data_IF_448215870944
#
_entry.id   IF_448215870944
#
_cell.length_a   1.000
_cell.length_b   1.000
_cell.length_c   1.000
_cell.angle_alpha   90.00
_cell.angle_beta   90.00
_cell.angle_gamma   90.00
#
_symmetry.space_group_name_H-M   'P 1'
#
loop_
_entity.id
_entity.type
_entity.pdbx_description
1 polymer ?
#
# COMPACT_ATOMS: atom_id res chain seq x y z
N UNK A 1 -32.40 28.05 39.06
CA UNK A 1 -32.01 27.51 37.63
C UNK A 1 -33.44 28.41 37.08
N UNK A 2 -34.30 29.00 37.80
CA UNK A 2 -35.80 29.85 37.24
C UNK A 2 -35.65 31.08 36.82
N UNK A 3 -34.43 31.65 37.19
CA UNK A 3 -34.27 33.01 36.84
C UNK A 3 -33.19 33.84 35.79
N UNK A 4 -32.93 32.28 35.16
CA UNK A 4 -32.13 33.09 33.83
C UNK A 4 -33.14 32.84 32.54
N UNK A 5 -34.28 32.70 32.98
CA UNK A 5 -35.77 32.06 31.45
C UNK A 5 -36.58 33.89 31.74
N UNK A 6 -36.71 33.85 32.84
CA UNK A 6 -37.79 35.33 32.88
C UNK A 6 -36.51 36.84 33.06
N UNK A 7 -35.32 36.73 32.94
CA UNK A 7 -34.63 37.59 31.87
C UNK A 7 -34.79 37.70 30.90
N UNK A 8 -34.53 37.00 29.97
CA UNK A 8 -34.06 36.86 28.71
C UNK A 8 -35.71 37.10 27.79
N UNK A 9 -36.89 37.25 28.44
CA UNK A 9 -38.08 37.22 28.04
C UNK A 9 -38.09 38.78 28.03
N UNK A 10 -37.81 39.09 29.42
CA UNK A 10 -37.90 40.79 29.79
C UNK A 10 -36.85 41.44 28.94
N UNK A 11 -35.88 41.38 28.88
CA UNK A 11 -34.44 41.29 27.86
C UNK A 11 -35.55 41.67 26.43
N UNK A 12 -35.80 40.96 25.56
CA UNK A 12 -36.31 40.53 24.29
C UNK A 12 -37.37 42.05 24.36
N UNK A 13 -38.94 42.05 25.05
CA UNK A 13 -40.06 42.68 24.98
C UNK A 13 -39.04 44.19 25.54
N UNK A 14 -38.42 44.40 26.26
CA UNK A 14 -37.67 46.02 26.20
C UNK A 14 -36.91 46.22 25.22
N UNK A 15 -36.21 45.44 24.39
CA UNK A 15 -35.29 45.62 23.01
C UNK A 15 -36.57 45.68 22.11
N UNK A 16 -37.88 44.89 22.01
CA UNK A 16 -38.59 45.39 21.10
C UNK A 16 -39.54 46.61 20.95
N UNK A 17 -39.91 47.33 22.60
CA UNK A 17 -40.17 48.61 22.74
C UNK A 17 -38.96 49.74 22.15
N UNK A 18 -38.15 49.43 22.65
CA UNK A 18 -36.72 50.41 22.16
C UNK A 18 -36.79 50.80 20.71
N UNK A 19 -36.73 49.27 20.03
CA UNK A 19 -36.61 49.61 18.71
C UNK A 19 -37.88 49.95 18.15
N UNK A 20 -38.98 50.08 18.92
CA UNK A 20 -40.39 50.41 18.17
C UNK A 20 -40.50 52.17 18.59
N UNK A 21 -39.71 52.50 19.40
CA UNK A 21 -39.59 54.17 19.53
C UNK A 21 -38.37 54.68 18.84
N UNK A 22 -37.73 53.84 17.79
CA UNK A 22 -36.97 54.53 17.34
C UNK A 22 -35.22 54.31 17.44
N UNK A 23 -35.09 53.52 18.46
CA UNK A 23 -33.71 53.34 18.69
C UNK A 23 -32.93 52.36 17.56
N UNK A 24 -32.79 52.07 16.57
CA UNK A 24 -32.40 51.91 15.66
C UNK A 24 -31.01 51.15 15.79
N UNK A 25 -30.33 51.79 16.82
CA UNK A 25 -28.90 50.82 17.36
C UNK A 25 -28.91 49.75 17.77
N UNK A 26 -30.03 49.14 18.39
CA UNK A 26 -30.10 47.74 19.26
C UNK A 26 -30.83 47.23 18.56
N UNK A 27 -31.11 47.18 17.35
CA UNK A 27 -31.38 46.22 16.19
C UNK A 27 -30.35 44.89 16.29
N UNK A 28 -29.19 45.24 15.97
CA UNK A 28 -28.48 43.92 16.41
C UNK A 28 -28.20 43.21 17.87
N UNK A 29 -28.46 44.05 18.94
CA UNK A 29 -28.41 43.37 19.97
C UNK A 29 -29.80 42.45 20.29
N UNK A 30 -31.14 43.10 19.42
CA UNK A 30 -32.11 42.15 19.82
C UNK A 30 -32.19 40.90 18.59
N UNK A 31 -31.43 41.04 17.67
CA UNK A 31 -31.40 39.91 17.08
C UNK A 31 -30.56 39.10 17.57
N UNK A 32 -29.42 39.15 18.26
CA UNK A 32 -28.83 38.09 19.23
C UNK A 32 -29.35 37.78 19.98
N UNK A 33 -29.98 38.36 20.98
CA UNK A 33 -30.71 37.69 21.52
C UNK A 33 -31.75 36.99 21.40
N UNK A 34 -32.59 37.03 20.27
CA UNK A 34 -33.50 36.42 19.55
C UNK A 34 -32.88 35.05 19.37
N UNK A 35 -32.21 35.36 18.76
CA UNK A 35 -31.29 33.86 18.67
C UNK A 35 -31.32 32.98 19.42
N UNK A 36 -30.17 33.42 20.90
CA UNK A 36 -30.25 32.63 21.96
C UNK A 36 -31.27 32.38 22.52
N UNK A 37 -32.32 33.99 22.28
CA UNK A 37 -33.99 32.92 23.05
C UNK A 37 -34.26 31.55 22.56
N UNK A 38 -34.25 32.18 20.69
CA UNK A 38 -34.37 30.52 19.82
C UNK A 38 -34.14 29.27 20.17
N UNK A 39 -32.83 29.18 20.94
CA UNK A 39 -32.05 27.92 21.44
C UNK A 39 -32.07 27.79 22.65
N UNK A 40 -32.20 28.91 23.69
CA UNK A 40 -32.83 28.33 24.99
C UNK A 40 -34.25 27.31 25.11
N UNK A 41 -35.41 28.18 24.45
CA UNK A 41 -36.77 27.84 24.57
C UNK A 41 -37.31 26.56 23.61
N UNK A 42 -36.07 26.08 22.63
CA UNK A 42 -36.43 25.35 21.61
C UNK A 42 -36.87 23.49 22.29
N UNK A 43 -37.52 23.26 22.21
CA UNK A 43 -37.81 21.69 22.37
C UNK A 43 -37.14 20.34 22.50
N UNK A 44 -36.64 20.91 21.01
CA UNK A 44 -35.11 19.72 21.05
C UNK A 44 -33.65 20.03 21.84
N UNK A 45 -33.75 20.58 23.12
CA UNK A 45 -32.43 20.90 23.94
C UNK A 45 -32.72 19.38 24.53
N UNK A 46 -31.36 18.53 24.47
CA UNK A 46 -31.22 17.31 25.63
C UNK A 46 -30.73 18.31 26.74
N UNK A 47 -31.87 18.31 27.76
CA UNK A 47 -31.25 19.58 29.21
C UNK A 47 -30.36 20.22 29.70
N UNK A 48 -29.34 19.72 29.48
CA UNK A 48 -27.76 19.62 30.19
C UNK A 48 -27.37 20.46 29.59
N UNK A 49 -26.86 21.09 28.30
CA UNK A 49 -26.22 21.75 27.60
C UNK A 49 -26.80 23.39 27.44
N UNK A 50 -28.14 23.51 27.42
CA UNK A 50 -28.63 24.89 27.24
C UNK A 50 -28.49 25.82 28.23
N UNK A 51 -28.55 25.36 29.33
CA UNK A 51 -28.87 25.36 30.85
C UNK A 51 -27.63 26.52 31.62
N UNK A 52 -26.69 26.57 30.71
CA UNK A 52 -25.54 26.86 31.50
C UNK A 52 -24.87 28.67 30.38
N UNK A 53 -25.99 28.80 29.41
CA UNK A 53 -25.36 29.99 28.62
C UNK A 53 -26.43 31.18 29.08
N UNK A 54 -25.35 32.16 29.36
CA UNK A 54 -25.78 33.48 29.82
C UNK A 54 -25.56 34.65 28.51
N UNK A 55 -26.70 35.51 28.65
CA UNK A 55 -26.71 36.68 27.90
C UNK A 55 -25.13 37.07 27.45
N UNK A 56 -24.19 37.27 28.52
CA UNK A 56 -23.01 37.68 29.46
C UNK A 56 -22.24 37.10 27.89
N UNK A 57 -21.89 35.69 28.44
CA UNK A 57 -20.98 34.60 27.65
C UNK A 57 -21.45 34.37 26.44
N UNK A 58 -22.43 34.82 26.13
CA UNK A 58 -23.24 34.72 24.11
C UNK A 58 -22.50 35.89 23.85
N UNK A 59 -22.53 37.04 24.43
CA UNK A 59 -21.86 38.15 23.79
C UNK A 59 -20.54 38.35 23.63
N UNK A 60 -19.94 37.48 24.49
CA UNK A 60 -18.31 37.37 23.96
C UNK A 60 -17.93 35.72 22.90
N UNK A 61 -18.67 35.31 22.50
CA UNK A 61 -18.16 34.97 21.88
C UNK A 61 -18.29 34.88 20.50
N UNK A 62 -17.06 34.87 19.67
CA UNK A 62 -17.44 34.68 18.16
C UNK A 62 -18.46 34.59 17.53
N UNK A 63 -18.71 35.48 16.27
CA UNK A 63 -20.04 34.99 15.16
C UNK A 63 -19.63 33.17 15.11
N UNK A 64 -18.73 32.83 14.73
CA UNK A 64 -18.58 31.41 14.73
C UNK A 64 -18.52 30.59 15.69
N UNK A 65 -18.31 31.19 16.64
CA UNK A 65 -18.82 29.75 17.97
C UNK A 65 -19.88 30.07 18.53
N UNK A 66 -20.79 30.93 18.03
CA UNK A 66 -22.27 31.13 18.04
C UNK A 66 -23.00 30.66 16.97
N UNK A 67 -22.25 29.94 16.08
CA UNK A 67 -22.84 29.27 14.57
C UNK A 67 -22.64 28.16 15.26
N UNK A 68 -21.25 27.43 15.80
CA UNK A 68 -21.13 26.09 16.33
C UNK A 68 -22.37 25.97 17.16
N UNK A 69 -22.08 26.82 18.37
CA UNK A 69 -22.70 26.34 19.14
C UNK A 69 -24.41 26.22 18.98
N UNK A 70 -25.16 26.92 18.12
CA UNK A 70 -26.24 26.58 17.11
C UNK A 70 -26.71 24.69 16.91
N UNK A 71 -25.43 24.69 16.68
CA UNK A 71 -25.16 23.28 15.83
C UNK A 71 -24.59 21.95 17.51
N UNK A 72 -24.73 22.60 18.39
CA UNK A 72 -24.14 21.54 19.22
C UNK A 72 -24.94 20.10 19.76
N UNK A 73 -24.76 19.01 19.30
CA UNK A 73 -25.34 17.83 19.49
C UNK A 73 -26.17 17.45 18.42
N UNK A 74 -25.77 18.36 17.06
CA UNK A 74 -27.06 17.57 16.26
C UNK A 74 -26.58 16.42 15.89
N UNK A 75 -27.48 15.76 15.36
CA UNK A 75 -27.39 14.20 14.69
C UNK A 75 -28.06 14.12 13.41
N UNK A 76 -27.82 13.33 12.90
CA UNK A 76 -28.52 13.19 11.21
C UNK A 76 -29.84 13.56 10.59
N UNK A 77 -31.03 13.25 11.30
CA UNK A 77 -32.42 13.26 11.94
C UNK A 77 -32.85 15.14 11.68
N UNK A 78 -31.89 15.56 12.78
CA UNK A 78 -32.02 16.56 13.17
C UNK A 78 -31.54 17.84 11.94
N UNK A 79 -29.79 17.94 11.78
CA UNK A 79 -28.82 18.69 11.04
C UNK A 79 -29.90 19.97 10.25
N UNK A 80 -30.23 19.32 9.35
CA UNK A 80 -30.76 20.62 8.33
C UNK A 80 -32.22 21.16 9.27
N UNK A 81 -32.73 20.88 10.01
CA UNK A 81 -34.29 21.77 10.35
C UNK A 81 -33.19 22.77 11.11
N UNK A 82 -32.19 22.75 12.00
CA UNK A 82 -31.41 23.24 12.57
C UNK A 82 -30.37 24.26 12.31
N UNK A 83 -29.91 24.08 11.26
CA UNK A 83 -29.43 25.02 9.66
C UNK A 83 -30.46 26.04 9.15
N UNK A 84 -31.57 24.95 8.76
CA UNK A 84 -32.30 26.28 7.91
C UNK A 84 -33.31 27.24 9.03
N UNK A 85 -33.62 26.48 10.13
CA UNK A 85 -34.24 27.27 10.91
C UNK A 85 -33.54 28.86 11.92
N UNK A 86 -32.08 28.30 11.78
CA UNK A 86 -31.67 29.19 13.20
C UNK A 86 -29.85 29.17 12.58
N UNK A 87 -29.05 28.34 11.57
CA UNK A 87 -28.14 28.38 11.76
C UNK A 87 -27.44 29.71 10.62
N UNK A 88 -28.32 28.83 9.00
CA UNK A 88 -28.13 29.52 8.02
C UNK A 88 -28.48 30.84 7.98
N UNK A 89 -29.76 31.41 8.67
CA UNK A 89 -29.70 32.77 8.85
C UNK A 89 -29.34 34.11 9.65
N UNK A 90 -28.43 33.33 10.55
CA UNK A 90 -27.59 33.54 11.58
C UNK A 90 -26.46 33.69 10.50
N UNK A 91 -25.71 33.15 9.87
CA UNK A 91 -24.73 33.35 8.60
C UNK A 91 -25.29 34.16 7.88
N UNK A 92 -26.42 34.20 7.47
CA UNK A 92 -26.66 35.23 5.76
C UNK A 92 -26.74 36.60 6.57
N UNK A 93 -27.56 37.15 7.79
CA UNK A 93 -27.44 38.07 8.47
C UNK A 93 -26.08 38.55 9.00
N UNK A 94 -25.15 37.98 8.88
CA UNK A 94 -23.66 38.51 9.30
C UNK A 94 -22.94 38.94 8.16
N UNK A 95 -23.36 38.12 7.12
CA UNK A 95 -22.78 38.22 5.96
C UNK A 95 -23.00 39.38 5.38
N UNK A 96 -24.07 39.81 5.37
CA UNK A 96 -25.07 41.11 4.69
C UNK A 96 -24.22 42.54 6.11
N UNK A 97 -24.12 42.26 7.04
CA UNK A 97 -23.59 43.69 8.11
C UNK A 97 -22.51 43.92 7.48
N UNK A 98 -21.20 42.80 7.23
CA UNK A 98 -19.94 43.03 6.77
C UNK A 98 -20.01 43.85 5.50
N UNK A 99 -20.97 43.70 4.50
CA UNK A 99 -21.20 43.92 3.09
C UNK A 99 -21.30 45.46 3.33
N UNK A 100 -22.13 45.82 3.97
CA UNK A 100 -22.50 47.23 4.29
C UNK A 100 -21.98 47.99 5.25
N UNK A 101 -20.95 47.90 5.71
CA UNK A 101 -19.98 48.37 7.03
C UNK A 101 -18.91 49.32 5.85
N UNK A 102 -18.47 49.14 4.79
CA UNK A 102 -18.05 49.80 4.20
C UNK A 102 -16.44 49.96 4.29
N UNK A 103 -15.89 49.23 5.00
CA UNK A 103 -14.37 49.31 4.91
C UNK A 103 -13.53 48.11 4.43
N UNK A 104 -13.72 48.82 2.91
CA UNK A 104 -12.83 49.37 1.61
C UNK A 104 -10.73 49.54 1.70
N UNK A 105 -10.94 49.75 3.27
CA UNK A 105 -9.96 50.82 3.44
C UNK A 105 -8.36 49.29 3.98
N UNK A 106 -8.19 48.04 3.37
CA UNK A 106 -7.01 47.50 3.61
C UNK A 106 -7.28 46.24 3.39
N UNK A 107 -7.19 45.88 1.60
CA UNK A 107 -7.11 44.94 0.81
C UNK A 107 -5.90 45.12 0.69
N UNK A 108 -4.65 44.82 1.22
CA UNK A 108 -3.34 44.20 1.15
C UNK A 108 -3.07 42.77 0.27
N UNK A 109 -2.55 42.97 -0.78
CA UNK A 109 -2.59 42.22 -1.96
C UNK A 109 -2.30 41.19 -1.51
N UNK A 110 -1.67 40.13 -0.06
CA UNK A 110 -0.80 39.41 -0.33
C UNK A 110 -1.69 37.66 0.47
N UNK A 111 -2.64 38.58 0.98
CA UNK A 111 -3.92 37.19 2.15
C UNK A 111 -5.14 36.96 1.50
N UNK A 112 -5.44 36.19 0.20
CA UNK A 112 -6.42 35.67 -0.67
C UNK A 112 -6.52 34.28 0.54
N UNK A 113 -6.80 34.59 1.87
CA UNK A 113 -7.88 33.58 2.74
C UNK A 113 -9.31 34.40 2.04
N UNK A 114 -9.79 33.57 1.17
CA UNK A 114 -10.88 33.97 1.08
C UNK A 114 -11.83 33.26 2.05
N UNK A 115 -12.43 34.21 2.87
CA UNK A 115 -13.30 34.02 4.29
C UNK A 115 -13.93 32.15 3.67
N UNK A 116 -14.33 31.84 4.37
CA UNK A 116 -14.82 30.41 4.69
C UNK A 116 -15.84 30.25 5.07
N UNK A 117 -16.92 30.01 4.29
CA UNK A 117 -18.35 30.37 4.80
C UNK A 117 -18.24 29.42 6.19
N UNK A 118 -18.85 30.03 7.50
CA UNK A 118 -19.46 29.11 8.89
C UNK A 118 -19.62 27.80 8.75
N UNK A 119 -20.25 27.90 7.68
CA UNK A 119 -21.05 25.93 7.23
C UNK A 119 -19.52 25.12 6.99
N UNK A 120 -19.23 25.99 5.73
CA UNK A 120 -17.62 25.14 5.24
C UNK A 120 -16.83 24.56 6.69
N UNK A 121 -16.90 25.84 7.21
CA UNK A 121 -15.74 25.40 8.39
C UNK A 121 -16.13 24.36 9.18
N UNK A 122 -17.42 24.98 9.58
CA UNK A 122 -17.98 23.59 10.45
C UNK A 122 -18.31 21.63 9.87
N UNK A 123 -18.21 22.43 8.66
CA UNK A 123 -18.47 20.84 7.66
C UNK A 123 -16.80 20.04 8.14
N UNK A 124 -15.99 20.85 7.91
CA UNK A 124 -14.56 20.45 7.72
C UNK A 124 -14.27 19.78 9.00
N UNK A 125 -14.62 21.02 10.20
CA UNK A 125 -14.17 20.42 11.26
C UNK A 125 -15.60 18.96 11.78
N UNK A 126 -16.38 18.71 11.78
CA UNK A 126 -17.19 17.57 11.72
C UNK A 126 -16.54 16.48 10.85
N UNK A 127 -15.96 16.73 9.85
CA UNK A 127 -15.32 15.34 9.00
C UNK A 127 -14.00 15.36 9.59
N UNK A 128 -13.20 16.29 10.23
CA UNK A 128 -12.00 15.78 11.19
C UNK A 128 -12.70 14.81 12.36
N UNK A 129 -13.64 15.01 12.71
CA UNK A 129 -14.51 14.02 13.92
C UNK A 129 -14.91 12.80 13.40
N UNK A 130 -14.74 12.97 12.45
CA UNK A 130 -15.33 11.35 11.68
C UNK A 130 -16.87 11.41 11.26
N UNK A 131 -17.67 12.43 11.43
CA UNK A 131 -19.10 12.49 11.66
C UNK A 131 -19.72 12.29 10.09
N UNK A 132 -18.87 11.82 9.02
CA UNK A 132 -19.11 11.82 7.58
C UNK A 132 -20.59 11.77 7.20
N UNK A 133 -21.67 10.99 8.00
CA UNK A 133 -22.72 10.98 7.32
C UNK A 133 -23.88 12.25 8.16
N UNK A 134 -23.50 12.91 8.93
CA UNK A 134 -23.68 14.43 9.36
C UNK A 134 -23.40 15.35 7.84
N UNK A 135 -22.19 15.37 7.48
CA UNK A 135 -21.62 15.90 6.43
C UNK A 135 -22.58 15.91 5.11
N UNK A 136 -22.74 14.12 4.89
CA UNK A 136 -23.33 13.64 3.46
C UNK A 136 -24.89 14.63 3.41
N UNK A 137 -25.81 14.18 4.73
CA UNK A 137 -27.34 14.90 4.82
C UNK A 137 -27.26 16.30 4.92
N UNK A 138 -26.40 17.08 5.18
CA UNK A 138 -26.08 18.86 5.11
C UNK A 138 -25.37 19.04 3.30
N UNK A 139 -24.35 18.10 2.63
CA UNK A 139 -24.35 18.66 1.62
C UNK A 139 -25.44 18.51 1.12
N UNK A 140 -26.31 17.08 1.19
CA UNK A 140 -27.18 16.89 0.01
C UNK A 140 -28.29 17.43 0.29
N UNK A 141 -28.94 18.40 1.03
CA UNK A 141 -29.73 19.27 1.67
C UNK A 141 -29.74 20.94 0.72
N UNK A 142 -27.99 20.84 0.98
CA UNK A 142 -27.51 22.22 0.25
C UNK A 142 -27.32 22.31 -0.97
N UNK A 143 -27.01 21.11 -2.03
CA UNK A 143 -27.10 21.53 -3.12
C UNK A 143 -28.25 20.95 -3.97
N UNK A 144 -29.45 20.49 -3.01
CA UNK A 144 -31.08 20.41 -3.53
C UNK A 144 -31.81 22.21 -3.65
N UNK A 145 -31.48 22.95 -2.69
CA UNK A 145 -32.08 23.72 -2.88
C UNK A 145 -31.43 25.20 -2.94
N UNK A 146 -31.07 25.58 -4.09
CA UNK A 146 -30.27 26.67 -4.63
C UNK A 146 -31.11 28.27 -4.36
N UNK A 147 -32.50 28.11 -4.11
CA UNK A 147 -33.13 29.28 -4.47
C UNK A 147 -33.73 30.80 -3.10
N UNK A 148 -33.96 30.16 -2.08
CA UNK A 148 -33.89 30.74 -1.11
C UNK A 148 -33.10 31.20 0.38
N UNK A 149 -33.04 30.04 0.33
CA UNK A 149 -31.37 29.95 1.82
C UNK A 149 -30.87 29.21 1.15
N UNK A 150 -29.44 29.18 0.49
CA UNK A 150 -28.63 28.65 -0.13
C UNK A 150 -27.71 28.44 1.20
N UNK A 151 -27.38 27.17 1.45
CA UNK A 151 -26.16 26.61 2.19
C UNK A 151 -25.18 27.28 1.63
N UNK A 152 -24.48 27.22 0.36
CA UNK A 152 -23.27 27.33 0.06
C UNK A 152 -23.56 28.56 -1.05
N UNK A 153 -22.98 29.49 -1.14
CA UNK A 153 -22.19 30.67 -2.35
C UNK A 153 -22.84 30.14 -3.51
N UNK A 154 -22.03 29.10 -4.17
CA UNK A 154 -22.18 28.47 -5.50
C UNK A 154 -21.95 26.42 -5.65
N UNK A 155 -22.02 26.48 -6.31
CA UNK A 155 -21.77 25.24 -6.81
C UNK A 155 -20.31 24.71 -7.00
N UNK A 156 -19.56 25.46 -6.67
CA UNK A 156 -18.02 25.42 -6.75
C UNK A 156 -17.85 25.26 -5.42
N UNK A 157 -18.25 26.09 -4.22
CA UNK A 157 -18.01 25.91 -2.93
C UNK A 157 -18.63 24.64 -1.95
N UNK A 158 -19.96 24.04 -2.76
CA UNK A 158 -20.52 23.01 -2.24
C UNK A 158 -19.68 22.16 -2.93
N UNK A 159 -18.76 22.06 -3.99
CA UNK A 159 -17.87 20.54 -4.54
C UNK A 159 -16.57 21.02 -3.69
N UNK A 160 -16.09 21.89 -3.23
CA UNK A 160 -14.76 21.99 -2.83
C UNK A 160 -15.20 21.74 -1.16
N UNK A 161 -16.16 22.21 -0.55
CA UNK A 161 -16.65 21.86 0.98
C UNK A 161 -16.46 20.39 0.76
N UNK A 162 -17.17 19.59 -0.21
CA UNK A 162 -17.38 18.13 0.10
C UNK A 162 -16.17 17.67 -0.13
N UNK A 163 -15.45 17.59 -1.43
CA UNK A 163 -13.72 17.19 -1.51
C UNK A 163 -13.10 17.35 -0.12
N UNK A 164 -13.07 18.62 0.43
CA UNK A 164 -12.60 19.06 1.88
C UNK A 164 -12.92 18.15 2.44
N UNK A 165 -14.04 17.51 2.87
CA UNK A 165 -15.07 16.74 4.02
C UNK A 165 -14.34 15.32 3.78
N UNK A 166 -14.29 15.09 2.51
CA UNK A 166 -13.73 13.42 2.49
C UNK A 166 -12.55 13.34 2.63
N UNK A 167 -11.37 14.27 2.60
CA UNK A 167 -9.82 13.96 2.42
C UNK A 167 -9.61 14.22 3.98
N UNK A 168 -10.34 15.50 4.30
CA UNK A 168 -10.22 15.14 5.61
C UNK A 168 -10.52 14.09 6.98
N UNK A 169 -11.20 13.15 6.61
CA UNK A 169 -11.86 12.11 7.23
C UNK A 169 -11.01 11.36 7.32
N UNK A 170 -10.49 10.51 8.48
CA UNK A 170 -9.51 9.49 8.66
C UNK A 170 -10.04 7.95 8.70
N UNK A 171 -11.42 8.30 8.43
CA UNK A 171 -12.01 7.00 8.41
C UNK A 171 -11.72 5.88 6.92
N UNK A 172 -11.92 4.64 7.47
CA UNK A 172 -10.84 3.39 6.21
C UNK A 172 -11.92 3.03 6.50
N UNK A 173 -13.26 2.44 6.07
CA UNK A 173 -14.79 2.14 6.38
C UNK A 173 -16.06 2.34 5.73
N UNK A 174 -15.55 3.87 5.72
CA UNK A 174 -17.32 4.30 5.22
C UNK A 174 -16.80 5.04 3.41
N UNK A 175 -16.67 4.23 2.79
CA UNK A 175 -16.15 4.39 1.44
C UNK A 175 -17.62 4.50 0.56
N UNK A 176 -19.02 3.87 1.43
CA UNK A 176 -20.17 4.38 0.21
C UNK A 176 -20.92 5.60 0.85
N UNK A 177 -20.53 6.05 1.83
CA UNK A 177 -20.59 7.57 2.16
C UNK A 177 -19.91 8.24 1.90
N UNK A 178 -18.88 8.55 1.28
CA UNK A 178 -17.82 8.93 0.31
C UNK A 178 -18.36 9.10 -0.80
N UNK A 179 -18.57 8.02 -1.50
CA UNK A 179 -19.36 7.95 -2.72
C UNK A 179 -20.62 8.36 -2.84
N UNK A 180 -21.64 8.06 -2.06
CA UNK A 180 -22.78 9.36 -2.16
C UNK A 180 -22.60 10.69 -1.86
N UNK A 181 -21.36 10.81 -0.88
CA UNK A 181 -21.64 12.56 -0.87
C UNK A 181 -21.04 13.33 -2.44
N UNK A 182 -20.22 12.06 -3.06
CA UNK A 182 -19.45 12.89 -4.74
C UNK A 182 -20.98 12.88 -5.14
N UNK A 183 -21.63 11.64 -5.32
CA UNK A 183 -23.10 11.44 -6.17
C UNK A 183 -24.22 12.40 -5.96
N UNK A 184 -24.22 13.11 -4.89
CA UNK A 184 -25.30 14.07 -4.50
C UNK A 184 -24.66 15.58 -5.08
N UNK A 185 -23.42 16.02 -5.45
CA UNK A 185 -22.99 17.24 -5.72
C UNK A 185 -23.90 17.53 -7.34
N UNK A 186 -23.67 18.75 -7.62
CA UNK A 186 -24.67 19.56 -8.36
C UNK A 186 -23.54 18.82 -9.53
N UNK A 187 -23.90 19.31 -11.28
CA UNK A 187 -23.40 18.88 -12.32
C UNK A 187 -22.73 20.03 -12.81
N UNK A 188 -21.31 20.19 -12.80
CA UNK A 188 -20.70 21.09 -12.97
C UNK A 188 -20.70 21.87 -15.04
N UNK A 189 -20.72 23.32 -14.76
CA UNK A 189 -21.45 23.46 -16.21
C UNK A 189 -20.70 24.41 -17.10
N UNK A 190 -19.94 24.78 -17.58
CA UNK A 190 -19.19 26.14 -18.07
C UNK A 190 -17.64 24.87 -18.68
N UNK A 191 -16.94 25.94 -19.24
CA UNK A 191 -15.41 25.69 -19.64
C UNK A 191 -14.22 25.96 -19.41
N UNK A 192 -14.63 27.05 -18.04
CA UNK A 192 -13.60 27.68 -17.43
C UNK A 192 -12.96 26.73 -16.93
N UNK A 193 -10.97 27.38 -16.79
CA UNK A 193 -10.20 26.83 -16.23
C UNK A 193 -10.24 26.20 -14.83
N UNK A 194 -11.04 27.02 -13.90
CA UNK A 194 -12.03 26.58 -12.70
C UNK A 194 -12.34 25.11 -12.61
N UNK A 195 -13.77 25.17 -13.67
CA UNK A 195 -14.57 24.11 -13.73
C UNK A 195 -13.74 22.82 -14.28
N UNK A 196 -12.95 23.11 -15.12
CA UNK A 196 -12.18 22.10 -15.43
C UNK A 196 -11.12 21.65 -14.54
N UNK A 197 -10.66 21.96 -14.00
CA UNK A 197 -9.62 21.30 -12.91
C UNK A 197 -10.17 20.86 -11.75
N UNK A 198 -11.75 21.34 -11.34
CA UNK A 198 -12.74 20.89 -10.64
C UNK A 198 -13.21 19.59 -10.83
N UNK A 199 -13.80 19.02 -12.10
CA UNK A 199 -13.96 17.94 -12.49
C UNK A 199 -12.95 17.13 -12.50
N UNK A 200 -11.24 17.75 -12.94
CA UNK A 200 -10.29 16.46 -12.96
C UNK A 200 -10.12 16.25 -11.31
N UNK A 201 -10.87 16.90 -10.38
CA UNK A 201 -10.33 16.68 -8.83
C UNK A 201 -11.17 15.85 -8.19
N UNK A 202 -12.63 16.18 -8.98
CA UNK A 202 -14.13 15.18 -8.53
C UNK A 202 -13.21 13.53 -9.13
N UNK A 203 -12.77 13.43 -10.44
CA UNK A 203 -12.77 12.27 -10.99
C UNK A 203 -11.49 11.98 -10.40
N UNK A 204 -10.78 12.61 -9.75
CA UNK A 204 -9.14 11.81 -8.99
C UNK A 204 -10.29 10.94 -8.07
N UNK A 205 -10.91 11.90 -7.01
CA UNK A 205 -11.45 11.46 -5.82
C UNK A 205 -12.16 10.31 -5.82
N UNK A 206 -13.15 10.39 -6.69
CA UNK A 206 -13.58 8.74 -7.45
C UNK A 206 -12.71 7.89 -7.38
N UNK A 207 -11.37 8.06 -7.91
CA UNK A 207 -10.93 6.67 -8.39
C UNK A 207 -10.41 6.59 -6.86
N UNK A 208 -9.91 7.43 -6.01
CA UNK A 208 -9.20 7.30 -4.44
C UNK A 208 -10.13 6.38 -4.06
N UNK A 209 -10.93 6.83 -3.63
CA UNK A 209 -12.27 6.22 -2.85
C UNK A 209 -11.91 4.71 -3.64
N UNK A 210 -12.45 4.66 -4.60
CA UNK A 210 -12.45 2.81 -5.23
C UNK A 210 -11.02 2.03 -5.10
N UNK A 211 -9.64 3.13 -5.17
CA UNK A 211 -8.64 2.18 -4.20
C UNK A 211 -8.47 2.45 -2.99
N UNK A 212 -9.57 3.20 -2.06
CA UNK A 212 -9.11 2.72 -1.02
C UNK A 212 -10.11 1.63 -0.35
N UNK A 213 -11.09 1.54 -0.80
CA UNK A 213 -12.09 0.31 -1.16
C UNK A 213 -11.41 -1.23 -1.44
N UNK A 214 -10.43 -0.98 -2.51
CA UNK A 214 -9.45 -1.86 -3.17
C UNK A 214 -8.40 -2.54 -1.58
N UNK A 215 -7.49 -1.38 -1.40
CA UNK A 215 -6.89 -1.73 -0.06
C UNK A 215 -8.11 -2.31 1.13
N UNK A 216 -8.86 -1.90 1.40
CA UNK A 216 -9.40 -2.31 2.28
C UNK A 216 -9.84 -3.66 2.33
N UNK A 217 -10.72 -4.17 0.91
CA UNK A 217 -10.63 -5.49 1.24
C UNK A 217 -9.56 -6.39 0.39
N UNK A 218 -8.47 -6.00 0.37
CA UNK A 218 -7.10 -6.66 0.40
C UNK A 218 -6.38 -5.80 2.15
N UNK A 219 -7.36 -5.73 3.04
CA UNK A 219 -6.75 -5.63 4.55
C UNK A 219 -5.35 -4.89 4.48
N UNK A 220 -5.64 -4.07 4.11
CA UNK A 220 -4.35 -2.83 3.90
C UNK A 220 -5.36 -1.39 3.81
N UNK A 221 -5.92 -0.77 4.81
CA UNK A 221 -6.82 0.31 4.81
C UNK A 221 -6.14 1.59 5.20
N UNK A 222 -6.13 2.45 3.88
CA UNK A 222 -5.30 3.47 4.04
C UNK A 222 -6.78 4.61 4.08
N UNK A 223 -6.82 5.91 4.62
CA UNK A 223 -7.51 7.14 4.51
C UNK A 223 -7.53 7.46 3.20
N UNK A 224 -8.28 8.74 2.32
CA UNK A 224 -8.02 9.17 1.45
C UNK A 224 -6.97 10.02 1.07
N UNK A 225 -6.65 10.52 2.10
CA UNK A 225 -5.72 11.50 2.27
C UNK A 225 -4.22 11.05 2.12
N UNK A 226 -4.24 9.81 2.51
CA UNK A 226 -3.45 9.18 2.11
C UNK A 226 -2.37 8.91 0.36
N UNK A 227 -3.89 9.16 -0.62
CA UNK A 227 -3.56 9.07 -1.94
C UNK A 227 -2.92 10.52 -2.53
N UNK A 228 -2.90 11.44 -2.04
CA UNK A 228 -2.72 12.67 -2.18
C UNK A 228 -1.08 13.13 -1.44
N UNK A 229 -0.29 12.43 -0.89
CA UNK A 229 0.68 12.37 -0.46
C UNK A 229 1.57 11.12 -1.29
N UNK A 230 0.80 10.14 -1.68
CA UNK A 230 1.64 8.92 -2.31
C UNK A 230 2.28 8.97 -3.13
N UNK A 231 2.18 10.04 -4.02
CA UNK A 231 3.50 10.52 -5.07
C UNK A 231 4.97 11.11 -4.11
N UNK A 232 4.60 11.61 -3.56
CA UNK A 232 6.36 11.57 -2.56
C UNK A 232 6.44 10.34 -1.70
N UNK A 233 5.88 9.56 -1.29
CA UNK A 233 6.27 8.38 -1.19
C UNK A 233 6.29 6.94 -1.46
N UNK A 234 6.98 7.30 -2.82
CA UNK A 234 7.00 6.27 -3.71
C UNK A 234 7.26 4.78 -3.26
N UNK A 235 7.96 4.42 -2.47
CA UNK A 235 8.94 3.45 -1.68
C UNK A 235 7.77 2.75 -0.64
N UNK A 236 7.02 4.28 -0.05
CA UNK A 236 5.99 3.56 1.29
C UNK A 236 4.42 2.73 -0.08
N UNK A 237 4.32 3.04 -0.93
CA UNK A 237 3.78 2.72 -2.01
C UNK A 237 4.42 1.62 -2.46
N UNK A 238 5.32 1.20 -2.69
CA UNK A 238 5.92 0.22 -3.16
C UNK A 238 5.95 -1.26 -1.96
N UNK A 239 6.02 -0.50 -0.85
CA UNK A 239 5.80 -1.63 0.13
C UNK A 239 4.45 -2.23 0.37
N UNK A 240 3.34 -1.15 0.08
CA UNK A 240 2.23 -1.65 0.16
C UNK A 240 1.69 -2.51 -0.71
N UNK A 241 1.89 -2.54 -2.47
CA UNK A 241 1.71 -3.09 -2.96
C UNK A 241 2.18 -4.82 -2.84
N UNK A 242 3.31 -4.90 -2.29
CA UNK A 242 4.27 -5.84 -1.54
C UNK A 242 3.07 -6.43 -0.13
N UNK A 243 2.82 -5.75 0.51
CA UNK A 243 2.07 -6.18 1.29
C UNK A 243 0.42 -6.60 1.27
N UNK A 244 0.15 -6.13 0.10
CA UNK A 244 -1.72 -6.51 -0.53
C UNK A 244 -1.17 -7.56 -1.04
N UNK A 245 0.30 -8.20 -1.85
CA UNK A 245 0.14 -9.58 -2.25
C UNK A 245 0.09 -10.49 -1.29
N UNK A 246 1.33 -10.17 -0.25
CA UNK A 246 2.02 -11.19 0.95
C UNK A 246 0.34 -11.78 1.32
N UNK A 247 -0.52 -10.31 1.80
CA UNK A 247 -1.74 -10.94 2.37
C UNK A 247 -2.69 -12.00 1.35
N UNK A 248 -2.55 -11.65 0.42
CA UNK A 248 -3.48 -11.95 -0.76
C UNK A 248 -2.60 -13.81 -0.72
N UNK A 249 -1.64 -13.66 -1.15
CA UNK A 249 -1.16 -15.64 -0.83
C UNK A 249 -1.33 -16.46 0.63
N UNK A 250 -1.20 -15.66 1.53
CA UNK A 250 -1.66 -16.03 2.83
C UNK A 250 -2.76 -16.41 3.04
N UNK A 251 -3.99 -16.02 2.58
CA UNK A 251 -5.55 -16.47 3.11
C UNK A 251 -5.53 -18.15 2.59
N UNK A 252 -6.01 -18.79 3.20
CA UNK A 252 -6.59 -20.42 2.97
C UNK A 252 -7.96 -20.28 2.48
N UNK A 253 -8.86 -21.23 1.67
CA UNK A 253 -7.84 -21.82 0.59
C UNK A 253 -6.74 -21.13 -0.11
N UNK A 254 -5.62 -22.29 -1.07
CA UNK A 254 -5.18 -21.22 -2.05
C UNK A 254 -6.26 -20.51 -2.94
N UNK A 255 -5.53 -19.89 -3.57
CA UNK A 255 -6.21 -18.86 -4.60
C UNK A 255 -6.12 -19.54 -5.70
N UNK A 256 -7.57 -19.65 -6.67
CA UNK A 256 -7.81 -19.68 -8.15
C UNK A 256 -6.81 -18.78 -9.22
N UNK A 257 -6.84 -19.68 -9.98
CA UNK A 257 -6.41 -18.84 -11.38
C UNK A 257 -7.03 -17.68 -11.33
N UNK A 258 -8.51 -17.34 -11.82
CA UNK A 258 -9.24 -16.59 -11.49
C UNK A 258 -9.22 -15.39 -10.44
N UNK A 259 -9.21 -15.84 -9.20
CA UNK A 259 -9.01 -14.72 -7.97
C UNK A 259 -7.49 -14.03 -8.32
N UNK A 260 -6.16 -15.05 -9.29
CA UNK A 260 -5.38 -14.21 -9.45
C UNK A 260 -5.39 -13.63 -10.88
N UNK A 261 -6.23 -13.56 -11.38
CA UNK A 261 -6.70 -12.37 -13.02
C UNK A 261 -7.48 -11.67 -12.26
N UNK A 262 -8.03 -12.00 -11.11
CA UNK A 262 -8.87 -10.75 -10.52
C UNK A 262 -7.79 -9.82 -10.43
N UNK A 263 -7.00 -10.43 -9.28
CA UNK A 263 -5.76 -9.25 -8.15
C UNK A 263 -5.04 -8.93 -9.14
N UNK A 264 -4.88 -9.12 -10.36
CA UNK A 264 -3.61 -8.50 -11.73
C UNK A 264 -4.78 -7.27 -12.22
N UNK A 265 -6.14 -7.31 -12.62
CA UNK A 265 -7.01 -6.03 -13.08
C UNK A 265 -6.75 -4.93 -12.01
N UNK A 266 -6.69 -5.25 -10.54
CA UNK A 266 -7.20 -4.76 -9.65
C UNK A 266 -5.90 -3.57 -8.86
N UNK A 267 -4.66 -4.66 -9.24
CA UNK A 267 -3.15 -3.90 -9.08
C UNK A 267 -3.15 -3.35 -10.40
N UNK A 268 -3.68 -3.22 -11.28
CA UNK A 268 -3.70 -2.18 -12.79
C UNK A 268 -4.39 -0.92 -12.37
N UNK A 269 -5.65 -1.02 -11.39
CA UNK A 269 -6.50 -0.49 -11.78
C UNK A 269 -6.14 0.66 -10.33
N UNK A 270 -5.31 0.09 -9.36
CA UNK A 270 -4.51 1.01 -8.17
C UNK A 270 -3.79 1.93 -8.45
N UNK A 271 -2.88 1.31 -9.81
CA UNK A 271 -1.85 2.13 -10.45
C UNK A 271 -2.32 3.04 -11.33
N UNK A 272 -3.42 3.23 -11.93
CA UNK A 272 -4.03 3.68 -13.24
C UNK A 272 -4.79 4.96 -12.14
N UNK A 273 -5.65 5.09 -11.07
CA UNK A 273 -5.74 5.45 -10.26
C UNK A 273 -5.37 6.25 -9.59
N UNK A 274 -4.89 5.57 -8.99
CA UNK A 274 -3.97 6.02 -7.49
C UNK A 274 -2.51 6.11 -7.41
N UNK A 275 -2.18 5.58 -7.99
CA UNK A 275 -0.41 5.41 -7.75
C UNK A 275 0.03 5.82 -9.21
N UNK A 276 -0.63 6.76 -10.18
CA UNK A 276 0.10 6.88 -11.65
C UNK A 276 1.66 6.84 -12.14
N UNK A 277 2.32 7.26 -10.61
CA UNK A 277 3.43 7.06 -11.18
C UNK A 277 4.51 5.93 -11.06
N UNK A 278 3.95 5.17 -10.76
CA UNK A 278 4.16 3.61 -10.57
C UNK A 278 4.48 2.78 -12.03
N UNK A 279 5.34 2.39 -12.29
CA UNK A 279 5.72 2.04 -13.58
C UNK A 279 5.06 0.56 -13.55
N UNK A 280 4.35 0.51 -14.80
CA UNK A 280 3.56 -0.76 -14.86
C UNK A 280 4.64 -1.93 -14.89
N UNK A 281 5.77 -2.19 -15.87
CA UNK A 281 6.67 -3.21 -15.43
C UNK A 281 6.96 -3.44 -13.99
N UNK A 282 7.26 -2.63 -12.85
CA UNK A 282 7.39 -3.11 -11.63
C UNK A 282 6.43 -3.45 -11.08
N UNK A 283 4.95 -3.31 -11.62
CA UNK A 283 3.90 -3.57 -10.90
C UNK A 283 3.82 -5.48 -11.82
N UNK A 284 4.10 -5.77 -12.58
CA UNK A 284 4.13 -7.01 -13.27
C UNK A 284 5.11 -7.85 -13.04
N UNK A 285 6.37 -6.85 -12.02
CA UNK A 285 7.68 -8.20 -11.58
C UNK A 285 7.18 -8.57 -10.56
N UNK A 286 6.41 -7.87 -9.53
CA UNK A 286 5.87 -7.82 -8.31
C UNK A 286 4.41 -8.76 -7.85
N UNK A 287 3.60 -8.70 -9.17
CA UNK A 287 2.64 -9.96 -9.27
C UNK A 287 3.61 -11.35 -9.78
N UNK A 288 4.59 -11.29 -11.01
CA UNK A 288 4.93 -12.36 -10.82
C UNK A 288 5.73 -13.42 -10.12
N UNK A 289 6.58 -12.49 -8.79
CA UNK A 289 6.69 -12.74 -7.57
C UNK A 289 5.97 -13.67 -6.84
N UNK A 290 4.95 -13.17 -7.06
CA UNK A 290 3.12 -13.14 -5.73
C UNK A 290 3.19 -14.28 -6.49
N UNK A 291 3.12 -14.82 -7.83
CA UNK A 291 2.80 -16.19 -8.46
C UNK A 291 3.67 -17.02 -8.60
N UNK A 292 5.01 -16.69 -8.37
CA UNK A 292 6.16 -17.64 -8.12
C UNK A 292 5.98 -17.76 -6.96
N UNK A 293 5.78 -17.56 -5.59
CA UNK A 293 6.23 -17.44 -4.50
C UNK A 293 4.70 -18.45 -3.75
N UNK A 294 3.46 -18.51 -4.39
CA UNK A 294 2.10 -19.12 -4.29
C UNK A 294 2.28 -20.83 -4.80
N UNK A 295 3.50 -20.55 -5.58
CA UNK A 295 3.42 -21.94 -6.41
C UNK A 295 2.73 -22.14 -7.90
N UNK A 296 2.05 -21.19 -8.53
CA UNK A 296 1.33 -21.05 -9.46
C UNK A 296 2.12 -20.89 -10.51
N UNK A 297 3.13 -21.78 -10.84
CA UNK A 297 4.04 -21.73 -12.10
C UNK A 297 3.59 -21.73 -13.40
N UNK A 298 2.52 -22.44 -13.88
CA UNK A 298 1.92 -22.22 -15.31
C UNK A 298 1.46 -20.53 -15.26
N UNK A 299 0.76 -20.53 -14.45
CA UNK A 299 -0.07 -19.26 -14.34
C UNK A 299 1.36 -18.49 -14.27
N UNK A 300 2.24 -17.94 -13.88
CA UNK A 300 3.00 -17.13 -13.93
C UNK A 300 4.64 -17.55 -15.10
N UNK A 301 4.36 -18.79 -15.75
CA UNK A 301 5.04 -18.49 -17.05
C UNK A 301 3.80 -17.59 -18.42
N UNK A 302 2.58 -17.01 -18.47
CA UNK A 302 2.10 -16.92 -19.25
C UNK A 302 2.49 -14.86 -18.88
N UNK A 303 2.43 -15.04 -17.52
CA UNK A 303 2.82 -13.27 -16.79
C UNK A 303 4.54 -12.72 -17.20
N UNK A 304 5.37 -14.04 -17.37
CA UNK A 304 6.80 -13.72 -17.19
C UNK A 304 7.20 -13.66 -18.55
N UNK A 305 6.08 -14.06 -19.47
CA UNK A 305 6.46 -13.11 -21.36
C UNK A 305 6.12 -12.01 -21.32
N UNK A 306 5.39 -11.35 -20.80
CA UNK A 306 4.66 -10.00 -20.60
C UNK A 306 3.17 -10.13 -20.65
N UNK A 307 2.11 -9.11 -20.97
CA UNK A 307 1.01 -9.06 -21.02
C UNK A 307 0.87 -8.06 -22.43
N UNK A 308 -0.56 -7.56 -22.70
CA UNK A 308 -1.02 -6.99 -24.05
C UNK A 308 -0.30 -5.33 -23.61
N UNK A 309 -0.02 -5.16 -22.67
CA UNK A 309 -0.07 -3.34 -22.38
C UNK A 309 1.78 -3.24 -21.93
N UNK A 310 2.27 -4.63 -21.75
CA UNK A 310 3.75 -4.81 -20.89
C UNK A 310 4.34 -5.73 -21.25
N UNK A 311 5.63 -5.62 -21.27
CA UNK A 311 6.78 -6.74 -22.13
C UNK A 311 7.77 -6.46 -20.68
N UNK A 312 7.62 -7.89 -19.88
CA UNK A 312 9.09 -8.67 -19.14
C UNK A 312 10.52 -8.34 -20.03
N UNK A 313 11.43 -7.91 -19.62
CA UNK A 313 13.12 -8.08 -20.43
C UNK A 313 13.21 -9.60 -19.85
N UNK A 314 13.72 -10.33 -20.85
CA UNK A 314 13.99 -11.88 -20.51
C UNK A 314 15.03 -12.18 -19.23
N UNK A 315 15.93 -11.33 -19.46
CA UNK A 315 16.93 -10.87 -18.22
C UNK A 315 16.35 -10.47 -16.88
N UNK A 316 15.17 -9.71 -16.59
CA UNK A 316 14.30 -9.60 -15.39
C UNK A 316 13.59 -10.43 -15.19
N UNK A 317 12.93 -11.45 -16.42
CA UNK A 317 12.51 -12.78 -15.76
C UNK A 317 13.06 -13.75 -15.23
N UNK A 318 13.79 -14.16 -16.26
CA UNK A 318 15.53 -15.35 -15.55
C UNK A 318 15.92 -14.52 -13.90
N UNK A 319 16.52 -13.94 -13.61
CA UNK A 319 16.28 -12.90 -12.33
C UNK A 319 15.28 -13.66 -11.56
N UNK A 320 13.91 -13.45 -11.43
CA UNK A 320 12.76 -13.49 -10.72
C UNK A 320 12.43 -14.88 -10.66
N UNK A 321 13.04 -15.78 -11.81
CA UNK A 321 12.93 -17.47 -11.57
C UNK A 321 13.60 -17.73 -10.95
N UNK A 322 15.10 -17.36 -10.89
CA UNK A 322 16.21 -18.04 -9.82
C UNK A 322 16.46 -17.66 -8.97
N UNK A 323 15.39 -16.05 -8.65
CA UNK A 323 15.75 -15.51 -6.66
C UNK A 323 14.38 -16.48 -6.07
N UNK A 324 13.22 -16.91 -7.20
CA UNK A 324 12.07 -17.45 -6.67
C UNK A 324 12.66 -19.05 -6.29
N UNK A 325 13.40 -19.80 -7.00
CA UNK A 325 13.88 -20.78 -7.09
C UNK A 325 14.92 -21.05 -6.07
N UNK A 326 15.85 -20.11 -5.42
CA UNK A 326 16.69 -20.03 -4.44
C UNK A 326 16.19 -19.97 -3.21
N UNK A 327 14.72 -19.43 -3.08
CA UNK A 327 14.13 -19.20 -2.05
C UNK A 327 13.16 -20.24 -1.51
N UNK A 328 12.96 -20.87 -2.51
CA UNK A 328 12.73 -22.20 -2.12
C UNK A 328 13.61 -23.27 -1.92
N UNK A 329 14.50 -22.99 -2.53
CA UNK A 329 15.66 -24.13 -2.41
C UNK A 329 16.15 -24.16 -0.97
N UNK A 330 16.50 -22.79 -0.52
CA UNK A 330 16.90 -22.13 1.32
C UNK A 330 16.08 -22.44 1.90
N UNK A 331 14.79 -22.33 1.72
CA UNK A 331 14.15 -22.86 3.10
C UNK A 331 13.29 -24.31 2.84
N UNK A 332 14.04 -25.31 2.32
CA UNK A 332 14.18 -26.49 2.56
C UNK A 332 14.57 -26.98 3.67
N UNK A 333 13.75 -28.17 4.10
CA UNK A 333 14.06 -28.58 5.65
C UNK A 333 14.75 -30.09 5.19
N UNK A 334 14.67 -30.54 4.38
CA UNK A 334 15.14 -31.42 3.75
C UNK A 334 15.36 -31.72 1.93
N UNK A 335 16.34 -32.67 1.67
CA UNK A 335 16.25 -32.75 0.11
C UNK A 335 15.26 -33.52 -0.70
N UNK A 336 14.19 -34.11 -0.06
CA UNK A 336 12.92 -34.76 -0.29
C UNK A 336 11.98 -34.04 -0.05
N UNK A 337 11.81 -32.54 0.39
CA UNK A 337 10.86 -31.81 0.61
C UNK A 337 9.84 -31.41 -0.77
N UNK A 338 8.82 -30.87 -0.41
CA UNK A 338 8.10 -30.02 -1.71
C UNK A 338 8.72 -28.48 -1.82
N UNK A 339 9.40 -28.03 -1.48
CA UNK A 339 10.57 -26.81 -1.31
C UNK A 339 11.08 -27.05 -2.43
N UNK A 340 11.91 -28.03 -2.93
CA UNK A 340 12.63 -28.64 -3.52
C UNK A 340 12.31 -29.22 -5.05
N UNK A 341 11.16 -29.65 -5.00
CA UNK A 341 10.08 -29.77 -6.08
C UNK A 341 9.90 -28.26 -6.84
N UNK A 342 9.55 -27.80 -5.57
CA UNK A 342 9.07 -26.35 -6.31
C UNK A 342 9.71 -24.89 -7.11
N UNK A 343 11.22 -25.17 -6.00
CA UNK A 343 12.93 -25.07 -6.51
C UNK A 343 12.89 -25.44 -8.07
N UNK A 344 12.76 -26.77 -8.42
CA UNK A 344 12.47 -27.46 -9.49
C UNK A 344 11.81 -27.00 -10.79
N UNK A 345 10.35 -26.99 -10.32
CA UNK A 345 9.44 -26.05 -10.88
C UNK A 345 9.40 -24.55 -11.41
N UNK A 346 10.38 -23.41 -10.55
CA UNK A 346 10.45 -22.42 -11.12
C UNK A 346 11.36 -22.59 -12.24
N UNK A 347 12.52 -23.28 -11.98
CA UNK A 347 13.85 -23.46 -13.26
C UNK A 347 13.17 -23.51 -14.27
N UNK A 348 12.18 -24.85 -14.28
CA UNK A 348 11.16 -25.24 -15.70
C UNK A 348 10.62 -24.35 -16.26
N UNK A 349 10.32 -23.30 -15.75
CA UNK A 349 9.81 -22.03 -16.46
C UNK A 349 10.99 -21.30 -17.84
N UNK A 350 12.03 -21.39 -17.29
CA UNK A 350 13.31 -20.87 -18.22
C UNK A 350 14.68 -22.04 -18.71
N UNK A 351 13.89 -23.20 -19.24
CA UNK A 351 15.20 -24.15 -19.37
C UNK A 351 16.14 -23.95 -20.41
N UNK A 352 15.80 -22.83 -20.85
CA UNK A 352 17.32 -22.67 -21.89
C UNK A 352 18.04 -22.05 -21.57
N UNK A 353 18.24 -21.03 -20.58
CA UNK A 353 18.87 -20.10 -20.30
C UNK A 353 20.53 -20.84 -19.42
N UNK A 354 21.38 -20.36 -19.74
CA UNK A 354 22.46 -21.16 -19.13
C UNK A 354 22.49 -20.90 -17.44
N UNK A 355 22.48 -19.25 -16.93
CA UNK A 355 22.24 -19.41 -15.68
C UNK A 355 21.04 -20.05 -15.03
N UNK A 356 19.89 -20.20 -15.43
CA UNK A 356 19.02 -20.83 -15.10
C UNK A 356 19.24 -22.49 -14.81
N UNK A 357 20.03 -22.91 -15.79
CA UNK A 357 20.73 -24.23 -16.01
C UNK A 357 21.72 -24.29 -14.84
N UNK A 358 22.45 -23.59 -14.85
CA UNK A 358 23.77 -23.82 -13.64
C UNK A 358 22.92 -23.44 -12.41
N UNK A 359 21.89 -23.02 -11.90
CA UNK A 359 21.13 -23.00 -10.61
C UNK A 359 20.33 -24.57 -10.40
N UNK A 360 19.57 -24.84 -11.56
CA UNK A 360 19.10 -26.45 -11.86
C UNK A 360 20.60 -27.80 -11.60
N UNK A 361 21.40 -27.25 -12.13
CA UNK A 361 22.63 -28.37 -12.03
C UNK A 361 23.28 -28.32 -10.54
N UNK A 362 23.22 -27.36 -9.79
CA UNK A 362 23.35 -27.36 -8.48
C UNK A 362 22.43 -28.30 -7.15
N UNK A 363 21.17 -27.41 -7.62
CA UNK A 363 20.19 -28.18 -7.22
C UNK A 363 20.23 -29.48 -7.53
N UNK A 364 20.27 -30.39 -8.67
CA UNK A 364 20.63 -31.92 -9.26
C UNK A 364 21.78 -32.37 -8.82
N UNK A 365 23.11 -31.33 -8.09
CA UNK A 365 24.29 -32.04 -7.57
C UNK A 365 23.70 -32.34 -6.35
N UNK A 366 23.05 -31.66 -5.31
CA UNK A 366 22.96 -31.70 -4.05
C UNK A 366 21.66 -32.72 -3.33
N UNK A 367 21.03 -32.94 -4.45
CA UNK A 367 19.48 -33.70 -4.20
C UNK A 367 19.34 -34.90 -4.94
N UNK A 368 20.55 -35.54 -5.63
CA UNK A 368 20.73 -36.11 -6.40
C UNK A 368 21.84 -36.89 -6.44
N UNK A 369 22.77 -36.27 -6.81
CA UNK A 369 24.37 -36.95 -7.09
C UNK A 369 24.80 -37.09 -5.58
N UNK A 370 25.28 -36.13 -5.24
CA UNK A 370 25.87 -36.26 -3.66
C UNK A 370 25.22 -37.10 -2.61
N UNK A 371 24.14 -37.39 -2.57
CA UNK A 371 23.24 -38.08 -2.14
C UNK A 371 23.63 -39.92 -1.99
N UNK A 372 24.04 -40.26 -3.56
CA UNK A 372 24.36 -41.63 -4.01
C UNK A 372 25.64 -42.05 -3.60
N UNK A 373 26.46 -40.40 -3.03
CA UNK A 373 27.83 -41.26 -3.00
C UNK A 373 28.26 -40.83 -1.18
N UNK A 374 26.84 -40.75 -0.60
CA UNK A 374 27.03 -41.01 0.34
C UNK A 374 27.14 -39.77 1.03
N UNK A 375 26.64 -38.90 0.66
CA UNK A 375 27.11 -37.05 1.17
C UNK A 375 25.59 -36.80 1.17
N UNK A 376 25.01 -35.95 2.32
CA UNK A 376 24.10 -35.20 2.49
C UNK A 376 24.30 -34.26 3.35
N UNK A 377 24.10 -32.85 2.24
CA UNK A 377 24.58 -31.61 2.35
C UNK A 377 23.10 -30.85 1.97
N UNK A 378 22.60 -30.41 3.32
CA UNK A 378 21.52 -29.82 3.27
C UNK A 378 21.45 -28.37 2.75
N UNK A 379 20.27 -27.74 1.96
CA UNK A 379 20.45 -26.23 1.50
C UNK A 379 20.97 -24.98 2.53
N UNK A 380 20.46 -25.24 3.67
CA UNK A 380 21.65 -24.08 4.34
C UNK A 380 22.88 -24.54 5.25
N UNK A 381 22.85 -25.64 4.77
CA UNK A 381 24.82 -26.07 5.02
C UNK A 381 25.41 -25.50 4.03
N UNK A 382 25.03 -25.78 2.52
CA UNK A 382 25.54 -25.17 1.28
C UNK A 382 25.63 -24.10 1.46
N UNK A 383 24.88 -23.29 1.71
CA UNK A 383 24.73 -21.56 1.45
C UNK A 383 26.23 -20.80 2.67
N UNK A 384 26.63 -21.98 3.51
CA UNK A 384 27.58 -21.52 4.20
C UNK A 384 28.89 -21.86 3.63
N UNK A 385 29.06 -22.83 3.01
CA UNK A 385 30.46 -23.18 2.24
C UNK A 385 30.62 -22.17 0.86
N UNK A 386 31.51 -21.57 0.69
CA UNK A 386 32.01 -20.67 -0.50
C UNK A 386 33.37 -21.66 -1.36
N UNK A 387 33.14 -22.72 -0.87
CA UNK A 387 33.92 -23.19 -1.97
C UNK A 387 33.79 -24.52 -2.34
N UNK A 388 33.25 -24.47 -3.85
CA UNK A 388 32.69 -25.70 -4.30
C UNK A 388 33.70 -27.40 -4.12
N UNK A 389 34.60 -27.10 -4.03
CA UNK A 389 35.87 -27.84 -3.56
C UNK A 389 36.09 -28.21 -2.71
N UNK A 390 35.54 -28.05 -1.89
CA UNK A 390 34.99 -28.52 0.02
C UNK A 390 34.10 -29.29 -0.35
N UNK A 391 32.96 -29.10 -1.27
CA UNK A 391 31.80 -30.02 -1.35
C UNK A 391 32.47 -31.26 -1.91
N UNK A 392 33.30 -31.41 -3.41
CA UNK A 392 34.01 -32.51 -3.56
C UNK A 392 34.59 -33.49 -2.58
N UNK A 393 35.83 -32.65 -2.13
CA UNK A 393 36.29 -33.70 -1.32
C UNK A 393 35.67 -34.09 -0.29
N UNK A 394 34.61 -33.57 0.46
CA UNK A 394 33.78 -34.29 1.57
C UNK A 394 32.86 -35.48 0.39
N UNK A 395 33.05 -35.36 -0.75
CA UNK A 395 32.75 -36.55 -1.20
C UNK A 395 33.39 -37.62 -1.37
N UNK A 396 34.40 -37.08 -2.05
CA UNK A 396 35.87 -37.95 -2.05
C UNK A 396 36.10 -38.99 -0.82
N UNK A 397 36.12 -38.37 0.25
CA UNK A 397 36.82 -38.65 1.77
C UNK A 397 35.51 -39.65 2.52
N UNK A 398 34.40 -39.76 1.68
CA UNK A 398 33.49 -39.94 2.30
C UNK A 398 33.55 -41.78 2.70
N UNK A 399 33.07 -42.71 3.71
CA UNK A 399 33.15 -43.83 4.10
C UNK A 399 33.11 -44.86 3.21
N UNK A 400 31.99 -44.32 2.19
CA UNK A 400 31.29 -45.07 0.92
C UNK A 400 32.45 -45.58 0.03
N UNK A 401 33.60 -45.19 0.00
CA UNK A 401 34.72 -45.09 -0.76
C UNK A 401 34.39 -44.23 -1.77
N UNK A 402 33.62 -43.62 -1.87
CA UNK A 402 33.16 -42.71 -3.15
C UNK A 402 34.15 -42.60 -4.38
N UNK A 403 35.58 -42.30 -3.87
CA UNK A 403 36.82 -42.10 -4.57
C UNK A 403 36.96 -43.31 -5.73
N UNK A 404 35.96 -44.30 -5.74
CA UNK A 404 36.23 -45.48 -7.01
C UNK A 404 34.71 -44.79 -8.11
N UNK A 405 34.30 -43.73 -7.52
CA UNK A 405 32.82 -43.14 -8.62
C UNK A 405 33.87 -42.01 -9.47
N UNK A 406 35.03 -42.33 -10.25
CA UNK A 406 35.65 -40.67 -10.46
C UNK A 406 34.46 -39.95 -11.59
N UNK A 407 33.93 -40.77 -12.51
CA UNK A 407 33.26 -40.20 -13.35
C UNK A 407 32.14 -39.38 -12.92
N UNK A 408 31.44 -40.07 -11.84
CA UNK A 408 30.60 -39.30 -10.62
C UNK A 408 31.01 -38.41 -9.60
N UNK A 409 32.40 -38.26 -9.32
CA UNK A 409 32.87 -36.95 -8.55
C UNK A 409 33.08 -35.89 -9.58
N UNK A 410 33.36 -35.99 -11.17
CA UNK A 410 33.81 -35.48 -12.30
C UNK A 410 32.49 -34.58 -12.66
N UNK A 411 31.19 -35.49 -12.33
CA UNK A 411 30.27 -34.77 -13.25
C UNK A 411 29.50 -34.00 -11.59
N UNK A 412 29.76 -34.19 -10.38
CA UNK A 412 29.46 -33.48 -9.90
C UNK A 412 30.29 -32.40 -9.65
N UNK A 413 31.62 -32.57 -9.42
CA UNK A 413 32.57 -31.02 -9.56
C UNK A 413 31.38 -29.95 -11.07
N UNK A 414 31.43 -30.53 -11.87
CA UNK A 414 30.85 -29.93 -12.91
C UNK A 414 29.58 -29.40 -12.80
N UNK A 415 28.81 -30.00 -12.20
CA UNK A 415 27.48 -29.67 -11.65
C UNK A 415 27.73 -28.20 -10.68
N UNK A 416 28.51 -28.78 -9.38
CA UNK A 416 28.80 -27.07 -8.75
C UNK A 416 29.67 -26.04 -9.19
N UNK A 417 30.13 -26.47 -10.67
CA UNK A 417 30.72 -25.16 -11.48
C UNK A 417 31.68 -25.31 -11.48
N UNK A 418 32.74 -26.30 -11.35
CA UNK A 418 33.94 -26.72 -11.57
C UNK A 418 34.05 -27.10 -12.77
N UNK A 419 34.36 -26.29 -14.00
CA UNK A 419 34.55 -26.58 -15.36
C UNK A 419 35.56 -26.47 -16.41
N UNK A 420 36.78 -25.42 -15.37
CA UNK A 420 37.87 -25.62 -15.90
C UNK A 420 38.48 -26.39 -16.18
N UNK A 421 39.53 -26.87 -16.93
CA UNK A 421 40.45 -27.67 -16.99
C UNK A 421 41.75 -28.06 -15.86
N UNK A 422 41.45 -26.99 -15.05
CA UNK A 422 42.78 -26.60 -13.76
C UNK A 422 41.97 -27.08 -13.09
N UNK A 423 40.27 -27.11 -13.09
CA UNK A 423 39.70 -27.34 -12.01
C UNK A 423 39.75 -28.72 -11.71
N UNK A 424 38.87 -29.19 -12.95
CA UNK A 424 38.85 -30.91 -12.94
C UNK A 424 40.17 -31.44 -12.48
N UNK A 425 41.15 -30.97 -13.10
CA UNK A 425 42.59 -31.62 -12.68
C UNK A 425 43.00 -31.61 -10.62
N UNK A 426 42.21 -30.54 -10.27
CA UNK A 426 42.45 -30.59 -8.89
C UNK A 426 41.64 -31.65 -8.29
N UNK A 427 40.60 -31.50 -8.92
CA UNK A 427 39.42 -32.75 -8.52
C UNK A 427 39.96 -34.27 -8.51
N UNK A 428 40.92 -34.65 -9.73
CA UNK A 428 41.76 -35.36 -10.13
C UNK A 428 42.38 -35.96 -9.31
N UNK A 429 43.48 -35.07 -9.10
CA UNK A 429 44.78 -35.14 -7.92
C UNK A 429 43.89 -35.43 -6.53
N UNK A 430 42.74 -34.37 -6.07
CA UNK A 430 42.11 -35.32 -5.00
C UNK A 430 42.02 -36.63 -4.49
N UNK A 431 41.46 -36.86 -5.64
CA UNK A 431 40.83 -38.61 -5.86
C UNK A 431 42.23 -39.27 -5.51
N UNK A 432 43.20 -38.90 -6.32
CA UNK A 432 43.86 -39.66 -6.39
C UNK A 432 45.04 -39.49 -5.10
N UNK A 433 44.67 -38.79 -4.15
CA UNK A 433 45.50 -38.60 -3.17
C UNK A 433 44.68 -39.27 -2.11
N UNK A 434 43.29 -39.30 -2.04
CA UNK A 434 41.96 -40.03 -1.42
C UNK A 434 42.82 -41.60 -1.37
N UNK A 435 42.86 -42.28 -2.72
CA UNK A 435 43.36 -43.53 -2.86
C UNK A 435 44.34 -43.95 -2.56
N UNK A 436 45.65 -42.83 -2.57
CA UNK A 436 46.63 -43.07 -1.66
C UNK A 436 46.74 -43.07 -0.28
N UNK A 437 45.52 -42.38 0.88
CA UNK A 437 45.40 -42.85 1.88
C UNK A 437 45.10 -43.86 2.33
N UNK A 438 43.90 -44.32 1.66
CA UNK A 438 43.48 -45.22 1.75
C UNK A 438 44.08 -46.77 1.48
N UNK A 439 45.53 -46.68 1.00
CA UNK A 439 46.27 -47.95 0.62
C UNK A 439 45.82 -48.75 -0.45
N UNK A 440 44.75 -48.12 -1.52
CA UNK A 440 44.76 -48.51 -2.87
C UNK A 440 45.26 -48.89 -3.74
N UNK A 441 46.84 -48.85 -4.10
CA UNK A 441 47.95 -48.97 -4.69
C UNK A 441 47.47 -49.52 -6.22
N UNK A 442 46.28 -50.58 -6.55
CA UNK A 442 45.81 -50.77 -8.02
C UNK A 442 45.26 -50.07 -8.48
N UNK A 443 44.10 -49.57 -7.88
CA UNK A 443 43.26 -48.04 -8.19
C UNK A 443 44.79 -47.16 -8.59
N UNK A 444 45.30 -46.38 -8.15
CA UNK A 444 46.08 -45.73 -8.36
C UNK A 444 46.91 -45.67 -10.02
N UNK A 445 47.20 -47.19 -10.01
CA UNK A 445 47.84 -47.62 -11.32
C UNK A 445 46.98 -47.63 -12.04
N UNK A 446 45.26 -47.99 -11.83
CA UNK A 446 44.72 -47.56 -12.99
C UNK A 446 44.09 -46.24 -13.45
N UNK A 447 44.03 -45.27 -12.55
CA UNK A 447 43.78 -43.99 -12.53
C UNK A 447 45.24 -43.36 -13.69
N UNK A 448 46.35 -43.91 -13.25
CA UNK A 448 47.33 -43.37 -13.39
C UNK A 448 47.57 -43.37 -15.44
N UNK A 449 47.14 -45.06 -15.55
CA UNK A 449 47.30 -45.39 -16.86
C UNK A 449 45.79 -44.66 -17.72
N UNK A 450 44.57 -44.35 -17.21
CA UNK A 450 43.88 -43.23 -17.74
C UNK A 450 44.34 -41.82 -18.08
N UNK A 451 44.77 -41.21 -17.14
CA UNK A 451 45.19 -39.95 -17.43
C UNK A 451 46.45 -39.58 -18.06
N UNK A 452 47.30 -40.49 -18.54
CA UNK A 452 48.24 -40.97 -19.09
C UNK A 452 47.77 -40.78 -20.97
N UNK A 453 46.67 -41.31 -20.78
CA UNK A 453 45.67 -40.78 -22.22
C UNK A 453 45.27 -39.65 -23.11
N UNK A 454 45.88 -38.65 -21.98
CA UNK A 454 45.07 -37.11 -21.86
C UNK A 454 46.32 -36.15 -22.08
N UNK A 455 47.33 -36.61 -22.24
CA UNK A 455 48.35 -35.17 -22.12
C UNK A 455 48.39 -34.33 -21.26
N UNK A 456 48.46 -34.51 -19.91
CA UNK A 456 48.39 -33.25 -18.68
C UNK A 456 49.48 -33.65 -17.71
N UNK A 457 50.32 -32.33 -17.71
CA UNK A 457 51.34 -32.37 -16.93
C UNK A 457 51.45 -32.44 -15.26
N UNK A 458 50.28 -32.74 -14.83
CA UNK A 458 49.86 -32.88 -13.45
C UNK A 458 49.85 -34.17 -13.12
N UNK A 459 50.46 -35.09 -13.61
CA UNK A 459 50.50 -36.95 -13.98
C UNK A 459 51.74 -36.66 -12.67
N UNK A 460 52.80 -35.87 -13.07
CA UNK A 460 54.13 -35.67 -12.27
C UNK A 460 53.60 -35.26 -10.96
N UNK A 461 52.76 -34.73 -10.41
CA UNK A 461 52.54 -34.14 -9.39
C UNK A 461 51.71 -35.52 -8.29
N UNK A 462 51.65 -36.20 -8.78
CA UNK A 462 50.49 -37.70 -8.64
C UNK A 462 51.66 -37.98 -8.22
N UNK A 463 52.63 -38.66 -9.22
CA UNK A 463 53.90 -39.54 -9.17
C UNK A 463 54.75 -39.01 -8.36
N UNK A 464 55.04 -37.79 -7.88
CA UNK A 464 55.77 -37.43 -6.88
C UNK A 464 54.94 -38.08 -5.31
N UNK A 465 54.16 -37.44 -5.14
CA UNK A 465 53.38 -37.69 -3.97
C UNK A 465 53.26 -39.23 -3.85
N UNK A 466 53.40 -40.20 -4.90
CA UNK A 466 53.23 -41.83 -4.86
C UNK A 466 55.02 -42.12 -4.32
N UNK A 467 55.64 -41.95 -5.14
CA UNK A 467 57.12 -41.84 -5.04
C UNK A 467 57.40 -41.29 -3.39
N UNK A 468 57.32 -40.43 -2.73
CA UNK A 468 57.07 -39.97 -1.15
C UNK A 468 56.27 -40.77 -0.22
N UNK A 469 55.10 -41.25 -0.88
CA UNK A 469 54.74 -42.26 0.23
C UNK A 469 54.96 -43.68 0.57
N UNK A 470 55.68 -43.49 -0.57
CA UNK A 470 56.28 -45.55 -0.90
C UNK A 470 57.51 -45.59 -0.09
N UNK A 471 58.80 -44.32 -0.52
CA UNK A 471 59.73 -44.14 0.79
C UNK A 471 59.81 -43.44 1.73
N UNK A 472 58.95 -42.83 2.48
CA UNK A 472 58.74 -42.53 3.98
C UNK A 472 58.11 -43.62 4.89
#
# INVERSE_FOLDING_TARGET
MDDFSGQLDNCLSFLEFALHKGLSELQQFHQDVLYLYQIIYSDDSDGETSSNMSLAKWGELSDYDKFKFMLKGVKEENVNERLRNRAIPFMHGKLHMVSLSGDISLLDSANQNIEKSFLVRWLTETALVNKLNICLVVIEEGCRNFQSNAYFKSDVEAIDCALQCIYLSTVTDRWSTMASILSKLPPLHGTTIQIVNLERRLRLAEGHIEAGRLLAFYQVPKPLNFFVEAESDEKGVKQIIRLILSKFIRRQPSRSDSEWATMWRDMQYLREKAFPFLDLEYILVEFCRGLLKAGKFSLARNYLKGTSSVSLASEKAESLVIQAARDYFFSASSLSCSEIWNARECLNLYPNSANVKAEADIIDALTVKLPNLGVNILPMQFRQIKDPMEIVKMAITSPTGAYFHVDELIEVARLLGLRSANEIAAVEEAIAREAAVSGDLQYIYYFFLLSTCHSYPYIIRAYFIFFVYIYT
#
